data_IF_719973103727
#
_entry.id   IF_719973103727
#
_cell.length_a   1.000
_cell.length_b   1.000
_cell.length_c   1.000
_cell.angle_alpha   90.00
_cell.angle_beta   90.00
_cell.angle_gamma   90.00
#
_symmetry.space_group_name_H-M   'P 1'
#
loop_
_entity.id
_entity.type
_entity.pdbx_description
1 polymer ?
#
# COMPACT_ATOMS: atom_id res chain seq x y z
N UNK A 1 60.29 -56.35 32.18
CA UNK A 1 59.51 -56.42 31.41
C UNK A 1 58.26 -55.82 31.51
N UNK A 2 57.78 -54.84 31.71
CA UNK A 2 56.27 -53.65 32.30
C UNK A 2 55.57 -54.03 30.90
N UNK A 3 54.00 -54.51 30.53
CA UNK A 3 52.85 -54.49 30.01
C UNK A 3 52.18 -53.42 30.36
N UNK A 4 52.27 -52.71 29.22
CA UNK A 4 50.92 -51.42 29.11
C UNK A 4 49.62 -52.15 28.59
N UNK A 5 48.42 -51.71 29.65
CA UNK A 5 47.46 -52.18 29.23
C UNK A 5 46.69 -50.70 29.09
N UNK A 6 47.00 -51.01 27.48
CA UNK A 6 45.71 -49.81 26.72
C UNK A 6 44.41 -49.60 26.97
N UNK A 7 43.39 -49.53 27.97
CA UNK A 7 41.70 -49.53 27.79
C UNK A 7 41.55 -48.68 27.19
N UNK A 8 40.92 -48.59 26.08
CA UNK A 8 40.48 -47.04 24.98
C UNK A 8 39.33 -47.33 25.29
N UNK A 9 38.42 -46.11 26.15
CA UNK A 9 37.51 -45.69 26.34
C UNK A 9 36.70 -45.28 25.32
N UNK A 10 35.46 -46.20 24.13
CA UNK A 10 35.22 -45.12 22.85
C UNK A 10 33.57 -45.49 23.59
N UNK A 11 32.92 -45.04 24.70
CA UNK A 11 31.67 -44.73 24.54
C UNK A 11 31.22 -43.17 24.98
N UNK A 12 31.71 -42.56 24.59
CA UNK A 12 31.01 -40.86 24.58
C UNK A 12 30.46 -40.26 23.13
N UNK A 13 31.34 -40.84 22.61
CA UNK A 13 31.01 -40.14 20.78
C UNK A 13 30.20 -40.60 20.29
N UNK A 14 29.23 -41.85 19.90
CA UNK A 14 28.27 -41.49 19.88
C UNK A 14 26.78 -41.33 19.96
N UNK A 15 27.05 -40.92 21.45
CA UNK A 15 25.45 -40.49 22.09
C UNK A 15 25.81 -38.73 21.46
N UNK A 16 26.94 -38.70 20.90
CA UNK A 16 26.66 -36.84 20.91
C UNK A 16 26.49 -36.63 19.98
N UNK A 17 26.98 -37.75 18.55
CA UNK A 17 26.36 -37.37 17.69
C UNK A 17 24.49 -37.53 16.92
N UNK A 18 23.81 -38.57 18.01
CA UNK A 18 22.60 -38.96 17.83
C UNK A 18 21.45 -37.65 18.11
N UNK A 19 22.32 -36.54 19.20
CA UNK A 19 21.38 -36.04 19.46
C UNK A 19 21.82 -34.88 19.01
N UNK A 20 23.05 -34.26 18.13
CA UNK A 20 23.01 -33.76 17.63
C UNK A 20 22.30 -33.48 16.03
N UNK A 21 22.04 -34.71 15.62
CA UNK A 21 21.32 -34.89 14.24
C UNK A 21 19.93 -34.73 14.56
N UNK A 22 19.44 -34.71 15.95
CA UNK A 22 18.02 -35.02 16.66
C UNK A 22 17.99 -33.45 16.36
N UNK A 23 18.90 -32.20 16.70
CA UNK A 23 18.50 -30.41 17.04
C UNK A 23 18.37 -30.55 15.49
N UNK A 24 19.15 -31.10 14.67
CA UNK A 24 19.12 -30.46 13.35
C UNK A 24 17.94 -30.84 12.52
N UNK A 25 17.01 -31.81 12.93
CA UNK A 25 16.08 -32.17 12.39
C UNK A 25 14.83 -31.70 12.77
N UNK A 26 15.09 -30.96 13.63
CA UNK A 26 14.07 -29.44 14.92
C UNK A 26 13.80 -28.47 13.97
N UNK A 27 15.04 -27.86 13.39
CA UNK A 27 15.14 -26.34 12.57
C UNK A 27 14.92 -26.08 11.40
N UNK A 28 14.42 -27.43 10.71
CA UNK A 28 13.95 -27.07 9.14
C UNK A 28 12.64 -26.64 9.55
N UNK A 29 12.46 -25.63 9.99
CA UNK A 29 10.79 -24.57 9.64
C UNK A 29 11.28 -24.34 7.98
N UNK A 30 10.87 -25.16 7.33
CA UNK A 30 10.44 -24.25 5.45
C UNK A 30 9.97 -22.88 6.25
N UNK A 31 10.52 -21.87 5.66
CA UNK A 31 10.18 -20.42 5.47
C UNK A 31 9.55 -20.26 4.25
N UNK A 32 8.32 -20.75 4.50
CA UNK A 32 7.47 -20.46 3.73
C UNK A 32 6.96 -19.33 3.37
N UNK A 33 7.41 -18.55 2.47
CA UNK A 33 7.13 -17.32 1.98
C UNK A 33 5.74 -16.71 2.41
N UNK A 34 5.39 -16.62 4.15
CA UNK A 34 4.34 -15.77 4.06
C UNK A 34 3.65 -14.38 3.18
N UNK A 35 2.82 -14.58 2.74
CA UNK A 35 1.93 -13.57 1.45
C UNK A 35 2.44 -12.42 2.65
N UNK A 36 2.95 -11.09 1.85
CA UNK A 36 2.99 -9.98 2.60
C UNK A 36 2.28 -8.94 1.75
N UNK A 37 2.06 -7.36 3.01
CA UNK A 37 1.30 -6.80 2.09
C UNK A 37 2.96 -5.27 1.76
N UNK A 38 3.96 -5.74 1.14
CA UNK A 38 5.16 -4.85 1.36
C UNK A 38 4.99 -4.70 -0.07
N UNK A 39 4.49 -3.25 -0.23
CA UNK A 39 4.44 -2.52 -1.69
C UNK A 39 5.39 -0.98 -1.61
N UNK A 40 6.41 -1.27 -1.60
CA UNK A 40 7.60 -0.33 -1.16
C UNK A 40 6.75 1.34 -2.28
N UNK A 41 6.77 1.16 -3.35
CA UNK A 41 6.21 1.91 -4.22
C UNK A 41 5.44 3.09 -3.97
N UNK A 42 4.27 2.06 -3.17
CA UNK A 42 2.65 2.88 -3.06
C UNK A 42 2.92 3.13 -1.21
N UNK A 43 2.07 3.77 -0.90
CA UNK A 43 1.62 4.42 0.72
C UNK A 43 1.34 3.67 1.14
N UNK A 44 1.89 3.16 2.21
CA UNK A 44 1.38 2.03 2.66
C UNK A 44 -0.47 2.42 3.74
N UNK A 45 -0.60 3.59 4.21
CA UNK A 45 -1.78 3.61 4.79
C UNK A 45 -2.91 4.14 3.97
N UNK A 46 -2.97 4.78 3.04
CA UNK A 46 -3.67 4.90 1.61
C UNK A 46 -3.42 5.38 0.25
N UNK A 47 -4.04 5.06 -0.69
CA UNK A 47 -3.94 5.31 -1.72
C UNK A 47 -4.72 6.16 -2.11
N UNK A 48 -4.58 7.10 -2.95
CA UNK A 48 -5.51 8.25 -3.74
C UNK A 48 -5.89 7.30 -5.37
N UNK A 49 -6.89 7.31 -6.38
CA UNK A 49 -6.97 7.17 -7.88
C UNK A 49 -6.33 7.76 -8.72
N UNK A 50 -6.16 9.46 -8.29
CA UNK A 50 -5.71 10.32 -8.77
C UNK A 50 -4.23 9.70 -8.88
N UNK A 51 -3.25 9.07 -7.75
CA UNK A 51 -2.25 9.12 -7.84
C UNK A 51 -1.57 7.76 -8.49
N UNK A 52 -2.53 6.95 -8.01
CA UNK A 52 -1.95 5.31 -8.63
C UNK A 52 -2.51 5.39 -10.33
N UNK A 53 -3.14 6.61 -10.74
CA UNK A 53 -3.12 6.89 -12.41
C UNK A 53 -1.71 7.80 -12.63
N UNK A 54 -1.33 8.28 -12.08
CA UNK A 54 -0.35 9.11 -12.49
C UNK A 54 1.21 8.06 -12.12
N UNK A 55 0.98 6.79 -12.05
CA UNK A 55 2.10 5.96 -11.43
C UNK A 55 2.19 6.40 -10.19
N UNK A 56 1.95 7.05 -9.27
CA UNK A 56 2.34 7.22 -7.88
C UNK A 56 3.05 8.49 -7.99
N UNK A 57 3.40 9.04 -9.10
CA UNK A 57 4.24 10.47 -9.08
C UNK A 57 3.27 11.72 -8.64
N UNK A 58 3.23 11.62 -7.80
CA UNK A 58 2.38 12.70 -6.65
C UNK A 58 2.63 13.83 -6.28
N UNK A 59 4.02 13.45 -5.42
CA UNK A 59 4.32 14.02 -4.39
C UNK A 59 4.58 16.05 -4.82
N UNK A 60 5.02 16.46 -5.85
CA UNK A 60 4.66 17.57 -6.00
C UNK A 60 3.23 18.65 -6.36
N UNK A 61 2.92 17.75 -7.09
CA UNK A 61 1.48 18.06 -7.44
C UNK A 61 -0.44 17.83 -6.29
N UNK A 62 0.08 17.31 -5.36
CA UNK A 62 -0.86 17.06 -4.45
C UNK A 62 -1.49 18.28 -3.63
N UNK A 63 -3.06 18.43 -4.17
CA UNK A 63 -3.64 19.57 -3.41
C UNK A 63 -4.92 19.31 -2.66
N UNK A 64 -5.23 18.21 -2.53
CA UNK A 64 -6.14 18.09 -1.74
C UNK A 64 -6.03 17.52 -0.08
N UNK A 65 -7.09 16.13 0.47
CA UNK A 65 -7.16 16.07 1.37
C UNK A 65 -5.82 15.13 1.85
N UNK A 66 -5.40 13.95 0.59
CA UNK A 66 -4.62 12.78 0.59
C UNK A 66 -2.90 13.43 0.76
N UNK A 67 -2.75 14.74 0.93
CA UNK A 67 -1.68 15.31 1.22
C UNK A 67 -0.95 14.88 2.20
N UNK A 68 -1.69 15.19 3.16
CA UNK A 68 -1.58 14.11 5.03
C UNK A 68 -0.73 13.38 5.02
N UNK A 69 -0.64 12.42 3.79
CA UNK A 69 -0.05 11.40 3.54
C UNK A 69 0.97 11.05 2.32
N UNK A 70 0.90 11.83 1.38
CA UNK A 70 1.24 11.89 0.24
C UNK A 70 2.76 13.11 0.47
N UNK A 71 2.40 14.39 0.70
CA UNK A 71 2.82 15.40 0.93
C UNK A 71 2.76 16.54 2.03
N UNK A 72 2.46 16.84 3.13
CA UNK A 72 1.98 17.45 3.89
C UNK A 72 1.89 19.18 3.23
N UNK A 73 3.21 19.29 3.00
CA UNK A 73 3.43 20.79 2.47
C UNK A 73 2.55 21.31 0.88
N UNK A 74 1.56 19.92 0.18
CA UNK A 74 0.85 19.74 -0.72
C UNK A 74 -0.48 21.16 0.00
N UNK A 75 -1.18 20.84 1.18
CA UNK A 75 -2.13 21.33 1.48
C UNK A 75 -1.75 23.36 1.71
N UNK A 76 -0.83 23.78 1.07
CA UNK A 76 -0.89 24.64 1.23
C UNK A 76 -1.56 25.36 -0.93
N UNK A 77 -1.53 24.52 -1.37
CA UNK A 77 -2.24 24.40 -2.96
C UNK A 77 -3.37 24.23 -2.68
N UNK A 78 -4.41 23.70 -1.91
CA UNK A 78 -5.97 23.40 -1.52
C UNK A 78 -6.26 24.91 -1.61
N UNK A 79 -7.34 24.96 -2.74
CA UNK A 79 -8.40 26.28 -2.89
C UNK A 79 -9.49 25.89 -1.98
N UNK A 80 -9.72 26.99 -1.31
CA UNK A 80 -10.91 27.07 -0.28
C UNK A 80 -11.06 25.94 0.90
N UNK A 81 -11.82 26.15 1.83
CA UNK A 81 -12.39 24.77 2.44
C UNK A 81 -13.21 23.76 2.11
N UNK A 82 -12.86 22.42 2.28
CA UNK A 82 -13.77 21.45 1.97
C UNK A 82 -14.07 20.56 3.08
N UNK A 83 -15.38 20.40 3.25
CA UNK A 83 -15.52 19.23 4.39
C UNK A 83 -16.33 17.75 3.29
N UNK A 84 -15.08 16.98 3.48
CA UNK A 84 -15.08 15.80 2.26
C UNK A 84 -15.86 14.23 3.63
N UNK A 85 -17.06 14.56 3.48
CA UNK A 85 -18.28 13.43 4.48
C UNK A 85 -17.88 12.19 4.18
N UNK A 86 -17.70 11.90 2.46
CA UNK A 86 -17.25 10.57 1.93
C UNK A 86 -15.82 10.64 0.96
N UNK A 87 -14.81 10.03 1.28
CA UNK A 87 -13.82 9.91 0.65
C UNK A 87 -13.22 8.70 0.80
N UNK A 88 -14.08 7.66 -0.46
CA UNK A 88 -14.30 6.50 -0.13
C UNK A 88 -14.01 5.95 -1.46
N UNK A 89 -13.14 5.13 -1.44
CA UNK A 89 -12.76 4.09 -2.08
C UNK A 89 -12.47 2.27 -1.91
N UNK A 90 -12.77 1.98 -2.92
CA UNK A 90 -12.76 0.44 -3.59
C UNK A 90 -11.87 0.24 -4.39
N UNK A 91 -11.05 -0.63 -4.41
CA UNK A 91 -9.76 -1.70 -5.21
C UNK A 91 -10.09 -2.81 -5.01
N UNK A 92 -10.27 -3.28 -6.42
CA UNK A 92 -9.72 -4.89 -7.06
C UNK A 92 -9.29 -5.15 -7.57
N UNK A 93 -8.41 -6.28 -7.72
CA UNK A 93 -7.62 -6.80 -8.84
C UNK A 93 -7.84 -7.18 -10.04
N UNK A 94 -7.55 -7.75 -11.30
CA UNK A 94 -8.42 -8.46 -12.34
C UNK A 94 -8.65 -9.84 -12.03
N UNK A 95 -8.28 -10.72 -11.10
CA UNK A 95 -8.73 -12.17 -10.81
C UNK A 95 -9.86 -12.35 -9.89
N UNK A 96 -10.38 -11.41 -9.31
CA UNK A 96 -11.54 -10.68 -8.60
C UNK A 96 -12.87 -10.66 -9.19
N UNK A 97 -12.09 -10.46 -10.37
CA UNK A 97 -13.45 -9.69 -11.27
C UNK A 97 -13.73 -11.60 -12.39
N UNK A 98 -12.70 -12.17 -12.34
CA UNK A 98 -12.30 -12.97 -13.25
C UNK A 98 -12.84 -14.34 -12.41
N UNK A 99 -13.46 -14.40 -11.53
CA UNK A 99 -13.61 -16.30 -10.71
C UNK A 99 -15.08 -15.62 -10.75
N UNK A 100 -15.42 -17.08 -11.35
CA UNK A 100 -16.75 -17.52 -11.65
C UNK A 100 -16.99 -18.30 -10.34
N UNK A 101 -18.21 -17.65 -9.74
CA UNK A 101 -19.04 -18.24 -8.46
C UNK A 101 -19.50 -20.05 -8.33
N UNK A 102 -19.15 -20.24 -7.02
CA UNK A 102 -19.28 -21.62 -6.59
C UNK A 102 -20.69 -21.78 -6.68
N UNK A 103 -21.62 -21.66 -7.03
CA UNK A 103 -22.72 -22.57 -7.58
C UNK A 103 -24.04 -21.16 -8.50
N UNK A 104 -24.45 -22.20 -8.89
CA UNK A 104 -25.54 -21.61 -10.15
C UNK A 104 -26.56 -20.74 -9.57
N UNK A 105 -26.57 -20.69 -8.09
CA UNK A 105 -27.75 -19.99 -7.54
C UNK A 105 -27.16 -19.13 -6.48
N UNK A 106 -25.94 -18.58 -6.45
CA UNK A 106 -25.92 -17.18 -5.51
C UNK A 106 -25.42 -16.02 -6.60
N UNK A 107 -26.39 -15.03 -6.24
CA UNK A 107 -26.13 -14.26 -6.81
C UNK A 107 -24.91 -13.11 -6.64
N UNK A 108 -24.53 -12.25 -7.58
CA UNK A 108 -23.58 -11.24 -7.49
C UNK A 108 -23.31 -10.81 -6.49
N UNK A 109 -24.13 -10.41 -5.65
CA UNK A 109 -24.34 -9.80 -4.19
C UNK A 109 -23.33 -10.35 -3.29
N UNK A 110 -23.67 -11.44 -3.10
CA UNK A 110 -23.28 -12.88 -2.26
C UNK A 110 -21.77 -12.97 -2.63
N UNK A 111 -21.29 -13.21 -3.79
CA UNK A 111 -20.27 -13.62 -4.10
C UNK A 111 -19.26 -12.44 -4.17
N UNK A 112 -19.68 -10.71 -4.17
CA UNK A 112 -19.11 -9.89 -3.54
C UNK A 112 -18.92 -9.67 -2.35
N UNK A 113 -19.83 -10.22 -1.52
CA UNK A 113 -19.73 -10.36 0.02
C UNK A 113 -18.85 -11.34 0.49
N UNK A 114 -18.96 -12.96 -0.01
CA UNK A 114 -17.89 -13.71 0.26
C UNK A 114 -16.65 -13.28 -0.32
N UNK A 115 -16.11 -12.68 -1.03
CA UNK A 115 -14.70 -11.86 -1.32
C UNK A 115 -14.49 -11.10 -0.54
N UNK A 116 -15.18 -10.45 0.22
CA UNK A 116 -14.88 -9.64 1.53
C UNK A 116 -14.49 -9.93 2.62
N UNK A 117 -14.49 -11.79 2.91
CA UNK A 117 -14.12 -12.81 3.86
C UNK A 117 -12.81 -13.45 3.23
N UNK A 118 -11.78 -13.47 4.03
CA UNK A 118 -10.93 -14.87 4.14
C UNK A 118 -11.24 -15.55 3.67
N UNK A 119 -12.48 -16.53 4.63
CA UNK A 119 -12.75 -18.17 4.30
C UNK A 119 -13.39 -18.10 2.86
N UNK A 120 -14.10 -17.49 2.88
CA UNK A 120 -15.05 -16.66 1.62
C UNK A 120 -13.85 -16.82 0.21
N UNK A 121 -13.09 -16.06 0.64
CA UNK A 121 -12.08 -15.73 -0.96
C UNK A 121 -11.40 -17.10 -0.83
N UNK A 122 -10.99 -18.01 0.11
CA UNK A 122 -10.73 -19.45 0.01
C UNK A 122 -11.45 -20.66 -1.04
N UNK A 123 -12.83 -20.05 -0.60
CA UNK A 123 -13.75 -20.90 -1.03
C UNK A 123 -14.22 -20.68 -2.46
N UNK A 124 -13.44 -19.22 -3.52
CA UNK A 124 -13.54 -19.40 -4.26
C UNK A 124 -12.19 -19.29 -5.21
N UNK A 125 -11.51 -19.26 -4.54
CA UNK A 125 -10.13 -19.88 -4.87
C UNK A 125 -9.53 -21.36 -5.09
N UNK A 126 -10.46 -22.08 -4.24
CA UNK A 126 -11.06 -23.98 -4.64
C UNK A 126 -11.03 -23.79 -6.11
N UNK A 127 -11.96 -23.38 -6.77
CA UNK A 127 -12.28 -23.50 -8.04
C UNK A 127 -11.85 -23.04 -9.02
N UNK A 128 -10.68 -21.87 -8.53
CA UNK A 128 -10.44 -20.93 -9.37
C UNK A 128 -8.67 -20.75 -8.80
N UNK A 129 -7.99 -22.01 -8.92
CA UNK A 129 -6.47 -22.07 -8.70
C UNK A 129 -5.56 -21.53 -9.68
N UNK A 130 -4.22 -21.19 -8.96
CA UNK A 130 -3.90 -19.84 -9.55
C UNK A 130 -3.98 -19.03 -10.13
N UNK A 131 -4.83 -18.36 -8.81
CA UNK A 131 -5.51 -16.75 -9.02
C UNK A 131 -4.86 -16.24 -7.85
N UNK A 132 -4.65 -14.73 -7.95
CA UNK A 132 -4.91 -13.94 -6.54
C UNK A 132 -5.45 -13.22 -6.64
N UNK A 133 -6.15 -13.17 -5.54
CA UNK A 133 -7.54 -12.28 -5.05
C UNK A 133 -7.06 -10.85 -4.02
N UNK A 134 -7.13 -9.72 -4.55
CA UNK A 134 -7.04 -8.65 -3.86
C UNK A 134 -7.95 -7.42 -3.66
N UNK A 135 -7.82 -7.04 -2.68
CA UNK A 135 -8.96 -5.97 -2.67
C UNK A 135 -9.05 -4.61 -1.12
N UNK A 136 -8.88 -3.42 -1.52
CA UNK A 136 -9.10 -2.88 0.03
C UNK A 136 -10.18 -1.92 -0.22
N UNK A 137 -10.86 -1.46 0.51
CA UNK A 137 -11.55 -0.35 0.96
C UNK A 137 -11.25 0.49 1.72
N UNK A 138 -11.63 1.54 1.24
CA UNK A 138 -10.81 2.81 2.06
C UNK A 138 -11.95 3.93 2.17
N UNK A 139 -12.26 4.74 3.46
CA UNK A 139 -12.57 5.56 3.98
C UNK A 139 -12.04 6.41 4.43
N UNK A 140 -12.16 8.12 4.16
CA UNK A 140 -11.78 8.49 4.86
C UNK A 140 -12.24 10.20 4.85
N UNK A 141 -13.03 10.20 5.62
CA UNK A 141 -13.56 11.63 5.71
C UNK A 141 -12.47 12.18 7.01
N UNK A 142 -13.26 13.92 6.26
CA UNK A 142 -11.80 14.60 6.66
C UNK A 142 -12.78 16.40 6.02
N UNK A 143 -11.78 17.05 6.98
CA UNK A 143 -11.95 18.33 6.98
C UNK A 143 -10.89 19.28 6.63
N UNK A 144 -10.69 19.35 4.99
CA UNK A 144 -9.76 20.22 4.85
C UNK A 144 -9.53 21.80 4.25
N UNK A 145 -8.32 22.52 4.46
CA UNK A 145 -7.90 23.62 4.75
C UNK A 145 -6.97 23.67 3.75
N UNK A 146 -6.42 24.95 3.04
CA UNK A 146 -4.75 25.43 2.77
C UNK A 146 -3.55 25.25 3.93
N UNK A 147 -4.52 24.79 5.06
CA UNK A 147 -3.09 25.61 6.40
C UNK A 147 -3.53 24.02 7.30
N UNK A 148 -4.73 23.42 7.10
CA UNK A 148 -4.44 22.38 8.45
C UNK A 148 -5.58 21.38 7.61
N UNK A 149 -5.59 20.28 7.69
CA UNK A 149 -6.67 18.66 7.39
C UNK A 149 -6.39 18.16 8.65
N UNK A 150 -7.55 17.74 9.26
CA UNK A 150 -8.43 16.50 9.92
C UNK A 150 -8.74 15.57 9.44
N UNK A 151 -8.72 14.32 10.09
CA UNK A 151 -10.03 13.47 9.79
C UNK A 151 -9.59 12.25 10.02
N UNK A 152 -9.97 10.56 9.79
CA UNK A 152 -9.85 9.32 9.99
C UNK A 152 -9.82 9.10 8.97
N UNK A 153 -8.68 8.21 9.38
CA UNK A 153 -8.49 7.01 8.68
C UNK A 153 -9.17 5.39 8.68
N UNK A 154 -9.61 5.09 7.26
CA UNK A 154 -10.02 3.18 7.40
C UNK A 154 -9.52 3.24 6.23
N UNK A 155 -8.93 2.15 6.66
CA UNK A 155 -8.46 0.98 5.15
C UNK A 155 -8.65 -0.65 5.53
N UNK A 156 -8.63 -1.50 4.93
CA UNK A 156 -8.90 -2.81 4.92
C UNK A 156 -8.59 -3.04 3.83
N UNK A 157 -7.84 -3.90 3.76
CA UNK A 157 -6.62 -4.90 2.19
C UNK A 157 -7.24 -6.07 2.81
N UNK A 158 -7.18 -6.84 1.73
CA UNK A 158 -7.91 -8.13 1.95
C UNK A 158 -6.78 -9.03 0.63
N UNK A 159 -5.83 -10.00 0.87
CA UNK A 159 -5.40 -10.63 -0.28
C UNK A 159 -5.26 -12.49 0.19
N UNK A 160 -5.48 -12.97 -1.18
CA UNK A 160 -5.38 -14.61 -0.77
C UNK A 160 -4.81 -15.18 -2.43
N UNK A 161 -4.35 -15.99 -2.30
CA UNK A 161 -3.49 -17.22 -3.03
C UNK A 161 -3.60 -18.50 -2.95
N UNK A 162 -3.98 -19.01 -4.08
CA UNK A 162 -3.56 -20.97 -4.41
C UNK A 162 -3.06 -21.36 -5.29
N UNK A 163 -2.18 -22.25 -4.98
CA UNK A 163 -1.15 -22.81 -6.35
C UNK A 163 -1.78 -23.21 -6.94
N UNK A 164 -1.67 -23.59 -7.97
CA UNK A 164 -2.23 -24.85 -9.36
C UNK A 164 -1.68 -26.10 -8.40
N UNK A 165 -0.65 -26.44 -7.75
CA UNK A 165 -0.81 -27.73 -7.60
C UNK A 165 -1.56 -28.45 -6.33
N UNK A 166 -2.09 -29.41 -6.41
CA UNK A 166 -2.64 -30.22 -5.44
C UNK A 166 -2.61 -30.15 -3.96
N UNK A 167 -1.26 -30.00 -3.98
CA UNK A 167 -0.47 -30.16 -2.56
C UNK A 167 -0.59 -28.45 -2.18
N UNK A 168 -0.63 -27.53 -2.56
CA UNK A 168 -0.62 -25.86 -2.65
C UNK A 168 -1.93 -25.47 -1.32
N UNK A 169 -1.33 -24.70 -0.32
CA UNK A 169 -1.79 -24.24 0.44
C UNK A 169 -2.63 -23.20 0.01
N UNK A 170 -3.77 -22.52 0.81
CA UNK A 170 -3.96 -21.81 0.73
C UNK A 170 -3.43 -20.08 1.61
N UNK A 171 -2.82 -19.39 1.24
CA UNK A 171 -1.97 -18.43 1.64
C UNK A 171 -2.93 -17.09 1.82
N UNK A 172 -3.20 -16.46 3.02
CA UNK A 172 -4.02 -15.44 2.91
C UNK A 172 -2.95 -14.10 3.83
N UNK A 173 -3.71 -13.07 3.43
CA UNK A 173 -3.06 -11.77 3.78
C UNK A 173 -4.76 -10.96 4.73
N UNK A 174 -4.80 -10.02 5.56
CA UNK A 174 -5.39 -9.04 5.99
C UNK A 174 -4.89 -8.06 6.57
N UNK A 175 -5.31 -6.87 6.55
CA UNK A 175 -4.74 -5.88 7.01
C UNK A 175 -5.56 -4.67 7.16
N UNK A 176 -5.74 -3.96 8.67
CA UNK A 176 -6.69 -3.36 8.76
C UNK A 176 -6.43 -2.03 9.83
N UNK A 177 -6.44 -1.10 8.94
CA UNK A 177 -5.60 0.29 9.51
C UNK A 177 -6.94 1.38 9.74
N UNK A 178 -6.70 1.98 11.22
CA UNK A 178 -7.48 2.82 11.75
C UNK A 178 -7.23 3.80 12.40
N UNK A 179 -7.52 5.10 12.69
CA UNK A 179 -7.44 6.09 13.31
C UNK A 179 -7.55 7.73 13.06
N UNK A 180 -7.57 8.55 13.91
CA UNK A 180 -7.55 9.79 13.45
C UNK A 180 -6.02 10.53 13.06
N UNK A 181 -6.38 11.35 12.32
CA UNK A 181 -4.79 11.96 11.66
C UNK A 181 -4.98 13.58 11.72
N UNK A 182 -3.79 14.35 11.61
CA UNK A 182 -3.69 16.00 11.50
C UNK A 182 -2.37 16.33 10.50
N UNK A 183 -2.71 16.92 9.50
CA UNK A 183 -1.41 17.61 8.73
C UNK A 183 -1.75 19.08 9.04
N UNK A 184 -0.57 19.84 8.83
CA UNK A 184 -0.63 20.97 8.98
C UNK A 184 0.32 21.75 7.75
N UNK A 185 0.36 22.54 7.17
CA UNK A 185 1.36 23.41 6.49
C UNK A 185 1.45 25.04 7.01
N UNK A 186 2.38 25.10 6.78
CA UNK A 186 2.71 26.73 6.67
C UNK A 186 3.71 27.03 4.67
N UNK A 187 3.28 28.15 4.92
CA UNK A 187 3.65 28.96 3.27
C UNK A 187 4.19 30.27 3.61
N UNK A 188 5.43 30.42 3.18
CA UNK A 188 5.98 31.47 2.79
C UNK A 188 6.32 31.71 1.69
N UNK A 189 6.94 33.54 1.32
CA UNK A 189 6.82 33.92 0.07
C UNK A 189 5.61 34.10 -0.92
N UNK A 190 4.51 34.03 -0.25
CA UNK A 190 3.30 34.20 -1.33
C UNK A 190 2.95 32.70 -1.36
N UNK A 191 3.63 31.94 -1.28
CA UNK A 191 3.16 30.22 -1.63
C UNK A 191 4.50 29.93 -2.14
N UNK A 192 5.37 30.57 -2.24
CA UNK A 192 6.45 30.14 -3.17
C UNK A 192 6.87 28.53 -2.63
N UNK A 193 7.05 28.94 -1.20
CA UNK A 193 8.07 27.91 -0.14
C UNK A 193 6.85 27.57 0.88
N UNK A 194 6.49 25.91 0.65
CA UNK A 194 5.72 25.29 1.57
C UNK A 194 5.98 24.20 2.21
N UNK A 195 6.04 24.39 3.80
CA UNK A 195 6.87 23.13 4.45
C UNK A 195 5.40 22.63 5.51
N UNK A 196 5.27 21.43 5.29
CA UNK A 196 4.08 20.46 5.99
C UNK A 196 4.47 19.54 6.67
N UNK A 197 3.70 19.19 7.86
CA UNK A 197 3.71 18.04 8.90
C UNK A 197 2.44 17.43 8.71
N UNK A 198 2.41 16.08 8.91
CA UNK A 198 1.12 15.23 9.57
C UNK A 198 1.48 14.57 10.56
N UNK A 199 0.45 13.62 11.30
CA UNK A 199 0.93 13.08 12.42
C UNK A 199 -0.68 11.98 12.16
N UNK A 200 -0.24 10.54 12.33
CA UNK A 200 -1.40 9.57 12.52
C UNK A 200 -1.32 8.82 13.33
N UNK A 201 -2.40 8.39 14.50
CA UNK A 201 -2.25 7.88 15.49
C UNK A 201 -3.04 6.47 14.99
N UNK A 202 -2.22 5.61 14.40
CA UNK A 202 -2.74 4.27 13.71
C UNK A 202 -2.50 3.25 15.02
N UNK A 203 -4.35 2.29 14.55
CA UNK A 203 -4.21 1.13 15.21
C UNK A 203 -4.55 0.16 14.18
N UNK A 204 -3.47 -0.69 13.73
CA UNK A 204 -2.96 -1.92 13.39
C UNK A 204 -3.64 -3.03 13.40
N UNK A 205 -4.23 -3.69 12.20
CA UNK A 205 -4.81 -4.91 12.90
C UNK A 205 -4.16 -5.91 11.68
N UNK A 206 -3.44 -7.02 11.70
CA UNK A 206 -2.97 -7.45 10.24
C UNK A 206 -3.12 -9.67 10.97
N UNK A 207 -3.60 -9.85 10.25
CA UNK A 207 -3.39 -11.65 10.00
C UNK A 207 -2.40 -11.93 8.50
N UNK A 208 -2.08 -12.99 9.23
CA UNK A 208 -1.24 -13.55 7.54
C UNK A 208 -1.28 -15.05 8.04
N UNK A 209 -1.21 -15.88 7.06
CA UNK A 209 -0.70 -17.23 7.17
C UNK A 209 -1.17 -18.26 5.93
N UNK A 210 -0.77 -19.49 6.16
CA UNK A 210 -0.97 -20.00 5.00
C UNK A 210 -1.89 -21.90 5.72
N UNK A 211 -2.73 -22.67 4.93
CA UNK A 211 -3.41 -23.28 5.49
C UNK A 211 -3.69 -24.24 4.94
N UNK A 212 -4.63 -25.56 4.70
CA UNK A 212 -5.09 -26.71 3.86
C UNK A 212 -6.09 -25.96 3.14
N UNK A 213 -6.27 -26.16 2.25
CA UNK A 213 -7.53 -25.32 1.02
C UNK A 213 -8.74 -26.10 1.91
N UNK A 214 -8.95 -27.08 2.33
CA UNK A 214 -9.97 -27.61 2.26
C UNK A 214 -10.37 -27.38 4.29
N UNK A 215 -9.82 -26.80 4.74
CA UNK A 215 -10.26 -26.24 6.05
C UNK A 215 -10.53 -24.86 6.19
N UNK A 216 -12.07 -24.35 6.68
CA UNK A 216 -12.12 -22.83 7.43
C UNK A 216 -11.09 -22.67 7.95
N UNK A 217 -11.28 -20.77 7.12
CA UNK A 217 -9.91 -20.34 8.29
C UNK A 217 -10.72 -19.26 9.23
N UNK A 218 -10.35 -19.72 10.48
CA UNK A 218 -10.40 -18.64 11.55
C UNK A 218 -9.40 -17.92 11.86
N UNK A 219 -9.71 -16.80 11.05
CA UNK A 219 -8.76 -15.64 10.87
C UNK A 219 -7.88 -14.82 12.52
N UNK A 220 -9.28 -15.12 13.77
CA UNK A 220 -9.21 -14.91 14.76
C UNK A 220 -7.53 -15.01 15.40
N UNK A 221 -7.22 -16.87 15.23
CA UNK A 221 -6.07 -17.04 15.74
C UNK A 221 -4.44 -16.48 15.45
N UNK A 222 -4.92 -15.73 13.84
CA UNK A 222 -3.84 -15.14 13.22
C UNK A 222 -3.15 -13.38 13.20
N UNK A 223 -4.64 -13.14 14.32
CA UNK A 223 -4.40 -11.30 14.51
C UNK A 223 -3.13 -11.12 15.28
N UNK A 224 -2.26 -10.09 14.72
CA UNK A 224 -1.35 -9.20 15.56
C UNK A 224 -2.30 -7.82 15.55
N UNK A 225 -2.18 -7.12 16.77
CA UNK A 225 -3.17 -6.01 17.12
C UNK A 225 -2.04 -4.96 17.64
N UNK A 226 -1.31 -3.78 16.99
CA UNK A 226 -0.22 -2.98 17.33
C UNK A 226 -1.01 -1.78 17.21
N UNK A 227 -0.45 -0.44 17.89
CA UNK A 227 -0.71 1.11 17.62
C UNK A 227 0.87 1.62 17.36
N UNK A 228 0.75 2.53 16.44
CA UNK A 228 1.90 3.39 16.18
C UNK A 228 1.62 5.19 15.89
N UNK A 229 2.31 5.63 16.32
CA UNK A 229 2.49 7.20 15.93
C UNK A 229 3.36 7.95 14.86
N UNK A 230 2.48 7.58 13.55
CA UNK A 230 3.01 7.83 12.42
C UNK A 230 3.67 9.36 12.11
N UNK A 231 4.54 10.34 12.09
CA UNK A 231 4.78 11.69 10.97
C UNK A 231 5.34 11.57 9.97
N UNK A 232 4.87 12.11 9.24
CA UNK A 232 5.63 12.37 7.81
C UNK A 232 5.46 14.30 7.67
N UNK A 233 7.03 14.57 7.60
CA UNK A 233 7.30 15.93 6.71
C UNK A 233 7.61 16.36 5.41
N UNK A 234 7.34 17.45 4.81
CA UNK A 234 6.86 17.78 3.74
C UNK A 234 7.70 19.09 3.20
N UNK A 235 8.27 18.79 2.41
CA UNK A 235 8.53 20.63 1.79
C UNK A 235 8.08 20.71 0.39
N UNK A 236 8.10 21.78 -0.49
CA UNK A 236 7.68 22.02 -1.36
C UNK A 236 8.01 23.72 -1.73
N UNK A 237 8.71 23.57 -3.44
CA UNK A 237 9.24 24.65 -3.61
C UNK A 237 8.50 25.05 -4.88
N UNK A 238 7.76 25.91 -5.16
CA UNK A 238 7.08 26.08 -6.51
C UNK A 238 7.28 27.76 -7.03
N UNK A 239 8.10 27.82 -7.82
CA UNK A 239 8.45 29.08 -8.58
C UNK A 239 7.40 29.74 -9.75
N UNK A 240 7.58 30.60 -9.83
CA UNK A 240 6.23 31.92 -10.28
C UNK A 240 6.93 31.66 -11.27
N UNK A 241 7.49 31.21 -12.35
CA UNK A 241 7.68 31.02 -13.60
C UNK A 241 6.90 30.51 -14.54
N UNK A 242 6.91 30.31 -15.77
CA UNK A 242 6.05 29.78 -16.82
C UNK A 242 6.28 28.29 -16.50
N UNK A 243 5.13 27.23 -16.65
CA UNK A 243 4.92 26.31 -16.27
C UNK A 243 4.80 26.09 -14.86
N UNK A 244 5.34 26.78 -13.70
CA UNK A 244 5.14 26.65 -11.98
C UNK A 244 6.13 25.52 -11.88
N UNK A 245 7.72 25.33 -12.59
CA UNK A 245 8.58 24.45 -12.06
C UNK A 245 8.44 24.49 -10.22
N UNK A 246 7.84 22.79 -9.60
CA UNK A 246 7.93 22.58 -8.60
C UNK A 246 8.92 21.28 -8.39
N UNK A 247 9.55 21.59 -7.39
CA UNK A 247 10.42 20.70 -6.38
C UNK A 247 9.71 20.44 -4.98
N UNK A 248 9.61 19.22 -5.16
CA UNK A 248 9.26 18.61 -3.61
C UNK A 248 10.18 17.53 -3.38
N UNK A 249 9.79 17.50 -1.90
CA UNK A 249 10.31 16.06 -0.89
C UNK A 249 9.51 16.02 0.19
N UNK A 250 9.68 14.36 0.41
CA UNK A 250 8.62 14.15 1.65
C UNK A 250 9.43 12.64 2.07
N UNK A 251 9.51 13.17 3.84
CA UNK A 251 10.02 12.26 4.67
C UNK A 251 9.08 11.19 5.12
N UNK A 252 8.44 10.22 4.80
CA UNK A 252 7.52 9.43 5.34
C UNK A 252 7.99 8.78 6.43
N UNK A 253 7.35 8.63 7.21
CA UNK A 253 7.18 7.83 8.54
C UNK A 253 8.62 8.09 9.39
N UNK A 254 8.90 9.15 9.78
CA UNK A 254 9.77 9.69 10.47
C UNK A 254 10.31 8.99 11.74
N UNK A 255 10.95 8.65 12.02
CA UNK A 255 11.00 8.27 13.70
C UNK A 255 11.11 6.63 13.40
N UNK A 256 11.56 5.83 14.54
CA UNK A 256 11.09 4.63 14.90
C UNK A 256 9.92 4.21 14.71
N UNK A 257 9.47 3.87 13.58
CA UNK A 257 7.64 3.80 13.65
C UNK A 257 7.32 1.77 14.15
N UNK A 258 7.82 2.10 15.20
CA UNK A 258 7.55 0.46 15.64
C UNK A 258 5.87 0.23 16.27
N UNK A 259 5.78 -0.78 16.31
CA UNK A 259 4.41 -1.16 16.48
C UNK A 259 4.65 -1.17 18.12
N UNK A 260 3.85 -0.70 19.07
CA UNK A 260 3.20 -0.90 20.32
C UNK A 260 2.15 -2.45 20.40
N UNK A 261 2.87 -3.60 20.63
CA UNK A 261 2.07 -4.76 20.48
C UNK A 261 0.97 -5.13 21.45
N UNK A 262 -0.42 -5.38 21.21
CA UNK A 262 -1.34 -5.07 22.15
C UNK A 262 -1.47 -7.01 22.14
N UNK A 263 -1.48 -7.93 20.93
CA UNK A 263 -2.00 -8.78 21.01
C UNK A 263 -1.51 -9.84 19.81
N UNK A 264 -1.20 -10.84 19.83
CA UNK A 264 -0.07 -11.34 18.31
C UNK A 264 0.81 -11.28 18.29
N UNK A 265 1.80 -11.64 17.30
CA UNK A 265 2.65 -11.91 16.91
C UNK A 265 3.91 -10.28 16.69
N UNK A 266 4.92 -10.31 17.14
CA UNK A 266 5.41 -8.92 16.54
C UNK A 266 5.31 -8.41 14.85
N UNK A 267 4.23 -7.29 14.73
CA UNK A 267 4.12 -6.87 13.54
C UNK A 267 5.37 -6.14 12.51
N UNK A 268 5.14 -5.76 11.43
CA UNK A 268 6.52 -5.53 10.16
C UNK A 268 6.29 -4.04 10.65
N UNK A 269 7.43 -3.58 11.32
CA UNK A 269 7.88 -1.99 11.20
C UNK A 269 7.63 -1.12 10.20
N UNK A 270 7.19 0.14 9.94
CA UNK A 270 6.78 0.88 8.66
C UNK A 270 8.29 1.95 8.67
N UNK A 271 9.29 1.32 7.37
CA UNK A 271 10.15 1.93 7.04
C UNK A 271 10.31 3.90 6.90
N UNK A 272 10.87 4.30 7.20
CA UNK A 272 11.26 5.87 7.09
C UNK A 272 11.95 5.78 5.54
N UNK A 273 11.07 6.52 5.21
CA UNK A 273 11.66 6.90 3.72
C UNK A 273 11.68 8.23 2.96
N UNK A 274 12.65 8.68 2.06
CA UNK A 274 12.74 10.33 2.04
C UNK A 274 12.38 9.68 -0.15
N UNK A 275 11.31 10.47 -0.50
CA UNK A 275 11.12 10.93 -1.73
C UNK A 275 11.06 12.11 -2.04
N UNK A 276 11.96 12.36 -3.46
CA UNK A 276 12.11 13.09 -4.20
C UNK A 276 11.24 13.56 -5.68
N UNK A 277 10.50 14.54 -5.91
CA UNK A 277 9.76 15.02 -7.19
C UNK A 277 10.12 16.44 -7.69
N UNK A 278 9.65 16.53 -8.75
CA UNK A 278 9.67 17.71 -9.67
C UNK A 278 8.72 17.35 -11.12
N UNK A 279 7.69 18.64 -11.03
CA UNK A 279 6.48 18.77 -11.42
C UNK A 279 7.04 20.12 -12.50
N UNK A 280 6.23 19.73 -13.47
CA UNK A 280 5.83 21.17 -14.11
C UNK A 280 4.44 21.20 -14.15
N UNK A 281 3.68 22.08 -14.75
CA UNK A 281 2.39 22.75 -15.04
C UNK A 281 1.78 23.71 -15.84
N UNK A 282 2.43 23.69 -17.30
CA UNK A 282 1.80 24.16 -18.47
C UNK A 282 0.34 24.35 -18.63
N UNK A 283 -0.25 25.56 -19.04
CA UNK A 283 -1.30 26.33 -19.06
C UNK A 283 -1.18 26.42 -20.70
N UNK A 284 -1.99 24.85 -21.30
CA UNK A 284 -2.27 25.16 -22.77
C UNK A 284 -3.34 25.89 -23.26
N UNK A 285 -4.16 26.67 -22.07
CA UNK A 285 -5.44 27.10 -22.67
C UNK A 285 -6.38 28.21 -20.84
N UNK A 286 -7.43 28.78 -21.14
CA UNK A 286 -7.71 29.54 -19.48
C UNK A 286 -8.30 28.47 -18.91
N UNK A 287 -8.72 27.37 -19.46
CA UNK A 287 -9.67 26.23 -18.94
C UNK A 287 -8.79 24.66 -18.83
N UNK A 288 -7.66 24.92 -19.79
CA UNK A 288 -6.80 23.51 -19.91
C UNK A 288 -5.52 23.60 -19.34
N UNK A 289 -5.36 22.99 -18.73
CA UNK A 289 -4.08 22.43 -17.85
C UNK A 289 -3.04 20.93 -18.48
N UNK A 290 -2.15 20.85 -18.46
CA UNK A 290 -1.04 19.78 -18.49
C UNK A 290 -0.27 19.61 -17.29
N UNK A 291 -0.39 19.10 -16.43
CA UNK A 291 0.77 18.66 -15.39
C UNK A 291 1.57 17.31 -16.27
N UNK A 292 2.68 17.83 -15.62
CA UNK A 292 3.80 16.63 -15.54
C UNK A 292 4.50 16.25 -14.55
N UNK A 293 5.12 15.06 -13.75
CA UNK A 293 5.56 14.54 -12.62
C UNK A 293 6.70 13.71 -12.55
N UNK A 294 7.56 13.88 -12.14
CA UNK A 294 8.46 13.05 -12.13
C UNK A 294 8.82 12.62 -10.72
N UNK A 295 9.28 11.59 -10.01
CA UNK A 295 9.72 11.28 -8.94
C UNK A 295 10.58 10.71 -8.70
N UNK A 296 11.21 10.11 -7.93
CA UNK A 296 11.97 9.17 -7.27
C UNK A 296 11.97 8.92 -5.63
N UNK A 297 11.57 7.63 -5.62
CA UNK A 297 11.07 7.01 -4.44
C UNK A 297 12.01 6.34 -3.35
N UNK A 298 12.34 6.51 -2.53
CA UNK A 298 12.84 6.02 -1.52
C UNK A 298 15.01 6.30 -1.29
N UNK A 299 14.86 7.42 -1.62
CA UNK A 299 16.29 8.11 -1.61
C UNK A 299 17.37 7.29 -1.06
N UNK A 300 16.73 7.13 0.03
CA UNK A 300 18.02 5.97 1.32
C UNK A 300 17.70 5.03 0.68
N UNK A 301 17.04 4.03 0.06
CA UNK A 301 17.04 2.67 -0.34
C UNK A 301 17.02 1.71 0.83
N UNK A 302 16.22 1.90 1.76
CA UNK A 302 15.78 1.76 3.06
C UNK A 302 14.46 0.07 2.58
N UNK A 303 13.98 0.18 1.25
CA UNK A 303 13.77 -1.04 0.34
C UNK A 303 14.62 -1.85 -0.36
N UNK A 304 15.14 -2.31 0.46
CA UNK A 304 16.17 -3.52 -0.63
C UNK A 304 15.95 -4.46 -1.32
N UNK A 305 14.15 -4.52 -1.30
CA UNK A 305 13.59 -5.40 -2.01
C UNK A 305 13.56 -4.63 -3.60
N UNK A 306 13.61 -3.21 -3.73
CA UNK A 306 13.01 -2.51 -4.19
C UNK A 306 14.42 -2.17 -5.86
N UNK A 307 14.29 -2.52 -6.43
CA UNK A 307 14.94 -1.88 -7.89
C UNK A 307 15.17 -0.95 -8.03
N UNK A 308 16.73 -0.04 -8.33
CA UNK A 308 16.62 1.15 -8.90
C UNK A 308 15.99 1.36 -10.26
N UNK A 309 15.09 1.16 -10.78
CA UNK A 309 14.59 0.92 -12.21
C UNK A 309 13.04 1.34 -11.54
N UNK A 310 12.40 0.57 -10.51
CA UNK A 310 10.64 0.79 -9.82
C UNK A 310 11.01 1.91 -9.26
N UNK A 311 12.20 2.67 -8.69
CA UNK A 311 11.79 4.24 -7.81
C UNK A 311 11.77 5.23 -8.78
N UNK A 312 11.56 4.70 -9.85
CA UNK A 312 11.57 6.25 -11.06
C UNK A 312 9.69 6.10 -11.32
N UNK A 313 9.51 7.20 -10.77
CA UNK A 313 7.81 6.98 -11.11
C UNK A 313 7.89 8.56 -11.95
N UNK A 314 6.94 8.08 -13.13
CA UNK A 314 6.46 9.06 -13.63
C UNK A 314 4.98 9.35 -14.11
N UNK A 315 4.41 10.50 -14.02
CA UNK A 315 3.19 11.03 -13.91
C UNK A 315 2.47 12.19 -14.84
N UNK A 316 1.67 12.04 -15.93
CA UNK A 316 1.00 12.88 -16.54
C UNK A 316 -0.77 13.37 -15.92
N UNK A 317 -1.22 14.37 -16.08
CA UNK A 317 -2.65 14.79 -15.62
C UNK A 317 -3.05 15.75 -16.69
N UNK A 318 -3.94 15.82 -17.67
CA UNK A 318 -4.70 16.62 -18.27
C UNK A 318 -5.64 17.20 -17.82
N UNK A 319 -5.88 18.06 -17.65
CA UNK A 319 -7.16 19.11 -17.00
C UNK A 319 -7.76 19.41 -18.37
N UNK A 320 -9.20 18.97 -18.49
CA UNK A 320 -10.20 19.93 -19.34
C UNK A 320 -11.20 20.14 -18.95
N UNK A 321 -10.97 21.90 -18.95
CA UNK A 321 -12.19 22.82 -18.34
C UNK A 321 -12.51 22.79 -16.46
N UNK A 322 -11.36 22.13 -16.07
CA UNK A 322 -11.45 21.42 -14.78
C UNK A 322 -12.45 20.64 -14.05
N UNK A 323 -13.10 19.84 -14.89
CA UNK A 323 -14.18 18.56 -14.90
C UNK A 323 -13.92 17.65 -15.17
N UNK A 324 -13.23 17.08 -16.47
CA UNK A 324 -12.73 16.40 -16.78
C UNK A 324 -10.75 15.84 -16.98
N UNK A 325 -10.69 15.13 -15.95
CA UNK A 325 -9.26 14.88 -15.85
C UNK A 325 -8.58 13.53 -16.85
N UNK A 326 -7.91 13.50 -17.61
CA UNK A 326 -7.19 12.31 -18.04
C UNK A 326 -5.62 11.93 -17.32
N UNK A 327 -5.65 10.83 -16.70
CA UNK A 327 -4.18 10.53 -16.24
C UNK A 327 -3.92 9.56 -17.04
N UNK A 328 -2.63 9.13 -17.13
CA UNK A 328 -1.29 8.51 -17.53
C UNK A 328 0.13 8.22 -16.33
N UNK A 329 0.14 7.40 -16.13
CA UNK A 329 1.53 6.83 -15.57
C UNK A 329 2.42 6.01 -16.09
N UNK A 330 3.43 5.72 -15.17
CA UNK A 330 4.46 4.43 -14.83
C UNK A 330 5.48 4.97 -13.63
N UNK A 331 5.24 3.70 -12.51
CA UNK A 331 5.08 3.61 -11.24
C UNK A 331 5.90 1.76 -11.09
N UNK A 332 6.27 1.55 -10.68
CA UNK A 332 6.84 0.23 -9.97
C UNK A 332 6.75 -0.75 -11.05
N UNK A 333 7.44 0.08 -12.60
CA UNK A 333 7.64 -0.97 -13.56
C UNK A 333 6.63 -1.39 -14.65
N UNK A 334 5.26 -0.79 -14.31
CA UNK A 334 4.66 -0.68 -15.61
C UNK A 334 3.93 0.37 -15.46
N UNK A 335 2.86 0.16 -16.70
CA UNK A 335 1.84 1.64 -16.86
C UNK A 335 0.60 1.65 -16.24
N UNK A 336 0.22 2.76 -15.89
CA UNK A 336 -1.12 3.00 -15.10
C UNK A 336 -1.97 4.32 -16.13
N UNK A 337 -3.32 4.15 -16.11
CA UNK A 337 -4.00 4.92 -16.07
C UNK A 337 -5.20 5.52 -15.66
N UNK A 338 -6.14 6.29 -15.84
CA UNK A 338 -6.92 6.67 -15.18
C UNK A 338 -7.69 7.92 -15.55
N UNK A 339 -9.45 7.96 -15.14
CA UNK A 339 -10.35 9.41 -15.67
C UNK A 339 -10.85 9.65 -14.35
N UNK A 340 -10.96 11.01 -14.42
CA UNK A 340 -11.48 11.98 -13.26
C UNK A 340 -12.22 12.63 -14.00
N UNK A 341 -13.98 12.45 -13.31
CA UNK A 341 -14.49 13.54 -13.10
C UNK A 341 -15.02 14.63 -11.87
N UNK A 342 -14.75 15.78 -12.18
CA UNK A 342 -15.18 16.70 -10.65
C UNK A 342 -16.35 17.86 -11.46
N UNK A 343 -17.27 17.77 -10.30
CA UNK A 343 -18.45 18.68 -10.31
C UNK A 343 -18.02 19.71 -9.01
N UNK A 344 -18.97 20.80 -8.97
CA UNK A 344 -18.72 21.69 -7.40
C UNK A 344 -18.57 20.69 -6.29
N UNK A 345 -19.37 19.41 -6.01
CA UNK A 345 -19.24 18.79 -4.99
C UNK A 345 -19.00 17.43 -5.21
N UNK A 346 -18.72 16.93 -5.93
CA UNK A 346 -18.60 15.22 -6.50
C UNK A 346 -17.16 15.67 -7.01
N UNK A 347 -16.48 14.38 -6.87
CA UNK A 347 -15.18 13.99 -7.52
C UNK A 347 -15.33 12.16 -7.75
N UNK A 348 -15.04 11.69 -8.43
CA UNK A 348 -15.25 10.38 -9.25
C UNK A 348 -13.73 10.13 -10.06
N UNK A 349 -12.94 9.27 -9.25
CA UNK A 349 -11.95 8.79 -10.21
C UNK A 349 -11.99 7.18 -10.31
N UNK A 350 -11.27 6.87 -11.26
CA UNK A 350 -11.45 5.64 -12.06
C UNK A 350 -10.12 5.26 -12.88
N UNK A 351 -9.40 4.54 -11.99
CA UNK A 351 -8.05 3.91 -12.30
C UNK A 351 -7.65 2.71 -12.53
N UNK A 352 -7.36 2.48 -13.44
CA UNK A 352 -6.06 0.76 -13.55
C UNK A 352 -4.73 0.99 -13.56
N UNK A 353 -4.03 0.48 -12.75
CA UNK A 353 -2.33 -0.17 -12.73
C UNK A 353 -2.36 -1.63 -12.21
N UNK A 354 -1.21 -1.18 -12.29
CA UNK A 354 -0.55 -2.72 -11.86
C UNK A 354 0.88 -2.79 -10.62
N UNK A 355 1.02 -3.09 -10.20
CA UNK A 355 1.32 -3.78 -8.80
C UNK A 355 2.44 -4.95 -8.60
N UNK A 356 4.01 -5.12 -8.72
CA UNK A 356 4.57 -6.22 -8.33
C UNK A 356 4.60 -6.78 -6.89
N UNK A 357 3.34 -8.26 -7.02
CA UNK A 357 3.73 -8.99 -5.86
C UNK A 357 4.23 -9.93 -5.94
N UNK A 358 4.73 -10.08 -4.61
CA UNK A 358 5.93 -11.24 -4.67
C UNK A 358 4.76 -12.51 -4.21
N UNK A 359 4.93 -13.23 -4.76
CA UNK A 359 4.45 -15.25 -4.57
C UNK A 359 5.16 -15.98 -4.26
N UNK A 360 4.65 -17.03 -3.48
CA UNK A 360 6.15 -17.90 -3.28
C UNK A 360 6.82 -18.13 -4.95
N UNK A 361 5.49 -18.36 -5.59
CA UNK A 361 6.71 -18.93 -6.95
C UNK A 361 6.65 -18.18 -8.05
N UNK A 362 6.46 -16.93 -8.10
CA UNK A 362 6.94 -15.32 -9.13
C UNK A 362 6.88 -15.07 -7.94
N UNK A 363 8.22 -14.30 -7.91
CA UNK A 363 8.50 -12.81 -6.95
C UNK A 363 8.28 -11.83 -7.57
N UNK A 364 7.95 -11.56 -8.90
CA UNK A 364 7.44 -10.60 -10.06
C UNK A 364 5.93 -10.92 -10.25
N UNK A 365 5.24 -11.11 -9.39
CA UNK A 365 3.55 -11.35 -10.07
C UNK A 365 3.34 -9.57 -10.28
N UNK A 366 2.81 -9.67 -11.77
CA UNK A 366 2.03 -8.81 -12.54
C UNK A 366 0.40 -8.07 -11.40
N UNK A 367 -0.10 -7.66 -10.25
CA UNK A 367 -1.15 -7.75 -10.30
C UNK A 367 -1.65 -6.42 -10.70
N UNK A 368 -2.90 -6.65 -11.71
CA UNK A 368 -3.73 -5.88 -12.44
C UNK A 368 -4.74 -5.38 -11.49
N UNK A 369 -4.47 -4.26 -11.03
CA UNK A 369 -5.63 -3.51 -10.20
C UNK A 369 -6.33 -2.21 -10.75
N UNK A 370 -7.98 -2.53 -10.15
CA UNK A 370 -8.71 -1.56 -10.81
C UNK A 370 -9.28 -0.24 -9.33
N UNK A 371 -9.05 0.38 -8.78
CA UNK A 371 -9.50 1.48 -8.26
C UNK A 371 -10.67 2.49 -8.26
N UNK A 372 -11.94 2.57 -7.64
CA UNK A 372 -13.31 3.55 -8.26
C UNK A 372 -12.94 4.31 -6.64
N UNK A 373 -12.80 5.66 -6.70
CA UNK A 373 -12.81 6.56 -5.88
C UNK A 373 -13.76 7.62 -6.04
N UNK A 374 -14.89 7.68 -4.67
CA UNK A 374 -16.05 8.84 -4.68
C UNK A 374 -15.83 9.88 -3.90
N UNK A 375 -15.45 10.84 -3.94
CA UNK A 375 -15.53 12.00 -2.51
C UNK A 375 -16.39 12.95 -3.08
N UNK A 376 -17.16 13.14 -1.97
CA UNK A 376 -17.95 14.14 -1.63
C UNK A 376 -17.65 15.10 -0.94
N UNK A 377 -18.15 16.77 -1.04
CA UNK A 377 -17.27 17.56 -0.47
C UNK A 377 -18.53 18.52 -0.66
N UNK A 378 -18.39 19.49 0.78
CA UNK A 378 -19.72 20.23 1.14
C UNK A 378 -18.79 22.14 1.37
#
# INVERSE_FOLDING_TARGET
>A
MKKINLKIKVLPLALGLSLGLSWALLSVRSAQAEMMFEEPVFPELIVAARAMAMGNAYIAHVADASAAFYNPAGLGSVRGSQFSFSHFLVEANRDWFSIEGSSDNDGYLDHAQQGFKVDGMRKMLLLNRDKMMQQRLQFVPNYTTRYLTFGYLFSNMLRGYMGSDSSAQYEFATRRDHGPYLATNFSLGGGIFKLGASVVYLNRREAQGSVVPTNEVDVNQYYAKGKAIIFTGGAKLTMPWAWLPTLAVTWHNIGQNKFTSISGPAMHDILATIDMGFGITPLLSHESRLHLEVNYKDVRHKYASLPTKRRWLVGAEFDIFRVVYVRAGYGDGYLSGGIGLRTGHVTLDLTAYQVATKLEHNPNYADHRMALELTMNI
#
